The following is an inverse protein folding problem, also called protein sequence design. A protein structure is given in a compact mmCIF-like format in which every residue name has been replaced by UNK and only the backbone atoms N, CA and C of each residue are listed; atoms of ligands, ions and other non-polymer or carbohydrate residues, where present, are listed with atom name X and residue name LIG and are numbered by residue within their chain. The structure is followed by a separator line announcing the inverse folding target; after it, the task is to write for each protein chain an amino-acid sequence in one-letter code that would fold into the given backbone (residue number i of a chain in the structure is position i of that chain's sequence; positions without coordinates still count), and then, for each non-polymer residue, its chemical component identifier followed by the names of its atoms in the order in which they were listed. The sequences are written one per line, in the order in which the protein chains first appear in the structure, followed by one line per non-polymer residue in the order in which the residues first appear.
data_IF_360943064899
#
_entry.id   IF_360943064899
#
_cell.length_a   1.000
_cell.length_b   1.000
_cell.length_c   1.000
_cell.angle_alpha   90.00
_cell.angle_beta   90.00
_cell.angle_gamma   90.00
#
_symmetry.space_group_name_H-M   'P 1'
#
loop_
_entity.id
_entity.type
_entity.pdbx_description
1 polymer ?
#
# COMPACT_ATOMS: atom_id res chain seq x y z
N UNK A 1 -33.19 -1.82 0.68
CA UNK A 1 -31.71 -1.69 0.94
C UNK A 1 -31.57 -1.36 2.66
N UNK A 2 -31.25 -2.79 3.63
CA UNK A 2 -31.23 -2.54 4.77
C UNK A 2 -29.55 -1.67 5.28
N UNK A 3 -29.43 -0.51 5.72
CA UNK A 3 -28.72 0.10 6.45
C UNK A 3 -28.49 -0.50 7.31
N UNK A 4 -27.30 -1.48 7.21
CA UNK A 4 -26.90 -2.25 8.41
C UNK A 4 -26.25 -1.11 9.69
N UNK A 5 -27.47 -1.41 10.77
CA UNK A 5 -26.77 -0.01 11.76
C UNK A 5 -25.50 -0.95 12.24
N UNK A 6 -24.31 0.16 12.22
CA UNK A 6 -23.18 0.22 12.72
C UNK A 6 -22.76 0.08 14.14
N UNK A 7 -23.23 -1.01 14.84
CA UNK A 7 -23.54 -1.42 15.90
C UNK A 7 -22.37 -0.54 16.97
N UNK A 8 -22.17 0.41 17.30
CA UNK A 8 -21.33 1.12 18.22
C UNK A 8 -20.82 0.24 19.43
N UNK A 9 -19.38 -0.71 19.08
CA UNK A 9 -18.79 -1.16 19.49
C UNK A 9 -18.82 -1.12 21.05
N UNK A 10 -18.75 0.52 21.25
CA UNK A 10 -18.16 1.16 22.72
C UNK A 10 -16.88 1.07 22.50
N UNK A 11 -16.45 0.56 21.84
CA UNK A 11 -14.90 0.72 21.68
C UNK A 11 -14.14 1.97 21.69
N UNK A 12 -13.43 3.15 22.68
CA UNK A 12 -12.86 4.26 21.76
C UNK A 12 -11.06 3.92 21.44
N UNK A 13 -10.97 3.99 20.35
CA UNK A 13 -9.32 4.05 19.90
C UNK A 13 -9.09 5.39 19.36
N UNK A 14 -7.47 5.58 19.36
CA UNK A 14 -7.31 7.09 18.72
C UNK A 14 -5.83 6.58 18.06
N UNK A 15 -5.97 5.56 16.51
CA UNK A 15 -4.71 4.60 16.07
C UNK A 15 -4.15 5.94 15.13
N UNK A 16 -2.35 5.46 15.83
CA UNK A 16 -1.63 6.46 15.18
C UNK A 16 -0.72 5.70 14.37
N UNK A 17 -0.51 6.12 13.13
CA UNK A 17 0.51 5.29 12.48
C UNK A 17 1.37 6.60 12.26
N UNK A 18 2.97 5.41 11.86
CA UNK A 18 4.10 6.59 11.60
C UNK A 18 5.09 5.51 10.51
N UNK A 19 5.16 6.06 9.60
CA UNK A 19 6.18 5.53 8.73
C UNK A 19 7.54 5.42 9.04
N UNK A 20 7.94 4.34 9.04
CA UNK A 20 9.65 3.35 9.62
C UNK A 20 10.21 3.73 8.15
N UNK A 21 11.58 4.51 8.40
CA UNK A 21 12.85 4.91 7.56
C UNK A 21 11.86 5.98 6.57
N UNK A 22 11.04 6.75 7.15
CA UNK A 22 10.74 7.51 6.08
C UNK A 22 11.70 8.74 5.97
N UNK A 23 13.07 9.04 6.25
CA UNK A 23 13.99 9.80 5.55
C UNK A 23 14.52 8.83 4.61
N UNK A 24 14.82 7.27 4.39
CA UNK A 24 14.86 6.72 2.96
C UNK A 24 13.99 7.04 2.13
N UNK A 25 12.50 6.81 2.06
CA UNK A 25 11.44 7.14 1.93
C UNK A 25 11.16 8.63 0.94
N UNK A 26 11.74 9.90 2.08
CA UNK A 26 11.74 10.66 1.49
C UNK A 26 13.20 11.02 0.17
N UNK A 27 14.05 10.54 0.31
CA UNK A 27 15.08 10.35 -0.80
C UNK A 27 14.60 9.95 -1.75
N UNK A 28 13.82 8.61 -1.69
CA UNK A 28 13.45 8.35 -3.05
C UNK A 28 12.43 9.12 -3.54
N UNK A 29 11.82 9.61 -2.74
CA UNK A 29 10.53 10.63 -3.05
C UNK A 29 11.03 11.58 -3.99
N UNK A 30 12.45 12.77 -3.72
CA UNK A 30 12.49 13.71 -4.32
C UNK A 30 13.43 13.00 -5.55
N UNK A 31 13.76 11.92 -6.23
CA UNK A 31 14.18 11.42 -6.82
C UNK A 31 13.16 10.71 -7.87
N UNK A 32 12.09 10.94 -7.58
CA UNK A 32 10.63 10.28 -8.25
C UNK A 32 10.77 8.84 -8.10
N UNK A 33 10.04 8.49 -7.18
CA UNK A 33 10.51 7.00 -6.94
C UNK A 33 9.94 5.93 -7.74
N UNK A 34 10.94 4.76 -8.16
CA UNK A 34 10.31 3.97 -8.79
C UNK A 34 10.58 2.45 -8.38
N UNK A 35 9.19 1.59 -8.79
CA UNK A 35 9.03 0.34 -8.17
C UNK A 35 9.26 -0.70 -9.43
N UNK A 36 9.88 -1.62 -9.44
CA UNK A 36 10.40 -2.37 -10.47
C UNK A 36 9.27 -3.99 -10.34
N UNK A 37 8.27 -3.76 -11.59
CA UNK A 37 7.52 -5.18 -11.23
C UNK A 37 7.92 -5.91 -12.56
N UNK A 38 7.40 -7.29 -12.36
CA UNK A 38 7.78 -8.60 -12.84
C UNK A 38 6.63 -9.09 -12.83
N UNK A 39 6.90 -10.48 -14.01
CA UNK A 39 5.56 -11.56 -13.98
C UNK A 39 5.93 -12.43 -12.95
N UNK A 40 6.76 -12.73 -12.60
CA UNK A 40 7.04 -13.59 -11.00
C UNK A 40 6.81 -12.93 -9.84
N UNK A 41 6.33 -11.31 -9.50
CA UNK A 41 6.18 -10.69 -8.48
C UNK A 41 7.92 -10.02 -8.04
N UNK A 42 7.74 -8.73 -7.74
CA UNK A 42 8.97 -8.19 -7.41
C UNK A 42 8.53 -7.41 -6.09
N UNK A 43 9.50 -7.76 -5.25
CA UNK A 43 9.24 -7.14 -3.80
C UNK A 43 9.41 -5.15 -3.95
N UNK A 44 8.60 -4.77 -2.84
CA UNK A 44 9.15 -3.07 -3.13
C UNK A 44 10.49 -2.58 -2.45
N UNK A 45 11.06 -2.08 -2.69
CA UNK A 45 12.15 -1.54 -2.16
C UNK A 45 11.91 0.45 -2.25
N UNK A 46 12.27 1.01 -0.88
CA UNK A 46 12.25 0.74 0.50
C UNK A 46 10.73 -0.31 0.80
N UNK A 47 11.03 -1.13 1.32
CA UNK A 47 9.51 -1.76 2.14
C UNK A 47 9.09 -0.93 3.35
N UNK A 48 7.75 -1.20 2.83
CA UNK A 48 6.43 -0.27 3.51
C UNK A 48 6.75 -1.15 4.73
N UNK A 49 6.79 -0.48 5.62
CA UNK A 49 7.35 -0.43 7.19
C UNK A 49 6.36 0.43 8.26
N UNK A 50 5.51 0.52 8.77
CA UNK A 50 4.60 1.09 9.80
C UNK A 50 4.80 0.76 11.56
N UNK A 51 4.89 1.61 12.03
CA UNK A 51 4.22 1.66 13.64
C UNK A 51 3.00 1.93 14.18
N UNK A 52 2.16 1.39 14.75
CA UNK A 52 1.02 1.56 15.35
C UNK A 52 1.03 2.42 16.45
N UNK A 53 0.07 3.04 16.99
CA UNK A 53 -0.21 3.21 18.56
C UNK A 53 -1.85 3.77 18.67
N UNK A 54 -2.29 3.93 19.93
CA UNK A 54 -3.69 4.38 19.78
C UNK A 54 -4.56 3.06 19.77
N UNK A 55 -4.63 1.93 19.64
CA UNK A 55 -5.81 1.51 19.55
C UNK A 55 -5.91 0.72 20.72
N UNK A 56 -7.07 0.03 21.06
CA UNK A 56 -7.84 -0.57 21.83
C UNK A 56 -7.13 -1.83 21.94
N UNK A 57 -6.67 -2.38 23.25
CA UNK A 57 -5.33 -3.24 23.46
C UNK A 57 -5.86 -4.67 23.35
N UNK A 58 -7.81 -5.16 23.46
CA UNK A 58 -7.98 -6.13 23.68
C UNK A 58 -8.91 -6.38 21.77
N UNK A 59 -9.56 -5.29 21.42
CA UNK A 59 -10.18 -5.41 20.11
C UNK A 59 -9.08 -6.28 19.17
N UNK A 60 -9.78 -6.96 18.19
CA UNK A 60 -9.30 -7.36 17.08
C UNK A 60 -9.32 -6.25 16.02
N UNK A 61 -7.82 -6.16 15.34
CA UNK A 61 -7.76 -5.53 13.90
C UNK A 61 -7.10 -6.03 13.07
N UNK A 62 -7.79 -5.70 11.56
CA UNK A 62 -6.79 -6.54 10.74
C UNK A 62 -6.16 -4.98 9.75
N UNK A 63 -4.71 -5.48 9.52
CA UNK A 63 -4.42 -4.74 8.65
C UNK A 63 -4.36 -4.97 7.10
N UNK A 64 -4.49 -4.14 6.32
CA UNK A 64 -3.81 -4.21 5.13
C UNK A 64 -3.52 -3.55 4.37
N UNK A 65 -2.84 -3.07 3.27
CA UNK A 65 -2.18 -2.67 1.97
C UNK A 65 -2.75 -2.61 0.72
N UNK A 66 -3.70 -1.54 0.53
CA UNK A 66 -3.88 -1.44 -1.43
C UNK A 66 -2.73 -0.27 -1.85
N UNK A 67 -3.01 -0.53 -3.47
CA UNK A 67 -1.80 0.80 -4.45
C UNK A 67 -2.57 0.73 -5.03
N UNK A 68 -3.06 2.58 -5.02
CA UNK A 68 -4.40 2.60 -5.89
C UNK A 68 -3.64 3.76 -7.23
N UNK A 69 -3.86 4.25 -8.57
CA UNK A 69 -3.31 5.12 -9.01
C UNK A 69 -3.73 6.12 -8.64
N UNK A 70 -2.72 7.01 -8.69
CA UNK A 70 -2.76 8.69 -8.21
C UNK A 70 -3.59 9.57 -9.43
N UNK A 71 -3.09 8.94 -10.66
CA UNK A 71 -3.94 10.39 -11.51
C UNK A 71 -4.04 9.06 -13.02
N UNK A 72 -4.76 9.57 -13.94
CA UNK A 72 -5.53 8.67 -15.31
C UNK A 72 -4.28 9.23 -16.17
N UNK A 73 -2.87 9.28 -15.62
CA UNK A 73 -1.83 9.87 -16.73
C UNK A 73 -0.47 8.43 -16.94
N UNK A 74 -0.71 8.09 -18.40
CA UNK A 74 0.74 7.53 -18.84
C UNK A 74 2.19 8.11 -18.92
N UNK A 75 3.37 7.62 -18.38
CA UNK A 75 4.06 8.52 -18.23
C UNK A 75 5.30 7.76 -19.07
N UNK A 76 6.41 8.77 -19.33
CA UNK A 76 7.52 8.38 -19.72
C UNK A 76 8.99 8.97 -19.31
N UNK A 77 10.04 8.67 -19.14
CA UNK A 77 11.28 9.05 -19.19
C UNK A 77 11.71 9.97 -20.28
N UNK A 78 11.96 10.81 -20.13
CA UNK A 78 13.02 11.56 -21.20
C UNK A 78 13.84 12.87 -20.42
N UNK A 79 15.01 12.45 -20.58
CA UNK A 79 16.16 13.90 -20.90
C UNK A 79 15.89 13.82 -19.26
N UNK A 80 16.19 12.59 -18.52
CA UNK A 80 16.31 13.08 -16.89
C UNK A 80 15.35 13.15 -16.28
N UNK A 81 13.89 13.43 -16.53
CA UNK A 81 12.34 13.82 -16.11
C UNK A 81 11.81 13.21 -16.61
N UNK A 82 10.64 13.09 -15.81
CA UNK A 82 9.10 12.10 -15.85
C UNK A 82 8.03 13.74 -16.73
N UNK A 83 7.93 12.75 -17.38
CA UNK A 83 6.97 13.53 -18.45
C UNK A 83 5.19 12.69 -18.36
N UNK A 84 4.36 13.59 -18.83
CA UNK A 84 3.14 13.02 -18.76
C UNK A 84 3.40 12.84 -20.84
N UNK A 85 2.40 11.61 -20.84
CA UNK A 85 2.97 10.91 -22.50
C UNK A 85 1.81 10.99 -23.15
N UNK A 86 0.32 10.52 -22.20
CA UNK A 86 -0.86 10.78 -22.52
C UNK A 86 -1.89 9.72 -21.61
N UNK A 87 -2.77 9.28 -22.06
CA UNK A 87 -4.24 9.02 -20.75
C UNK A 87 -3.52 7.55 -20.29
N UNK A 88 -3.75 7.37 -19.46
CA UNK A 88 -3.89 6.07 -17.84
C UNK A 88 -4.14 4.76 -18.99
N UNK A 89 -3.66 3.51 -18.79
CA UNK A 89 -4.16 2.36 -18.91
C UNK A 89 -5.54 2.27 -18.44
N UNK A 90 -6.67 1.52 -18.49
CA UNK A 90 -7.69 0.87 -17.81
C UNK A 90 -7.25 0.07 -16.52
N UNK A 91 -7.45 0.70 -15.54
CA UNK A 91 -6.95 0.13 -14.20
C UNK A 91 -7.22 -1.58 -13.87
N UNK A 92 -6.29 -2.10 -13.41
CA UNK A 92 -7.11 -3.48 -13.26
C UNK A 92 -7.32 -3.58 -11.59
N UNK A 93 -7.99 -4.82 -11.89
CA UNK A 93 -8.96 -4.99 -10.56
C UNK A 93 -7.79 -5.00 -9.27
N UNK A 94 -8.23 -3.86 -8.38
CA UNK A 94 -8.08 -3.43 -7.29
C UNK A 94 -7.58 -4.81 -6.15
N UNK A 95 -6.39 -4.88 -5.67
CA UNK A 95 -5.96 -5.99 -5.07
C UNK A 95 -5.54 -5.70 -3.53
N UNK A 96 -6.03 -6.35 -2.44
CA UNK A 96 -5.82 -5.76 -0.88
C UNK A 96 -4.99 -6.53 -0.60
N UNK A 97 -3.66 -6.71 0.15
CA UNK A 97 -2.74 -7.45 0.24
C UNK A 97 -3.25 -7.49 2.12
N UNK A 98 -3.38 -8.32 2.64
CA UNK A 98 -3.80 -8.65 3.82
C UNK A 98 -2.56 -8.91 4.20
N UNK A 99 -2.25 -8.22 5.66
CA UNK A 99 -1.27 -8.47 6.65
C UNK A 99 -0.98 -9.74 7.14
N UNK A 100 0.10 -11.06 7.19
CA UNK A 100 -0.36 -12.48 7.54
C UNK A 100 -0.71 -12.55 9.10
N UNK A 101 -0.54 -11.62 9.79
CA UNK A 101 -0.85 -11.94 11.25
C UNK A 101 -2.19 -11.31 11.53
N UNK A 102 -3.18 -10.85 10.15
CA UNK A 102 -4.23 -10.36 10.96
C UNK A 102 -5.04 -12.04 10.58
N UNK A 103 -6.32 -11.88 11.90
CA UNK A 103 -7.11 -10.55 12.49
C UNK A 103 -5.90 -10.88 13.72
N UNK A 104 -5.12 -9.47 14.56
CA UNK A 104 -4.59 -9.44 15.68
C UNK A 104 -4.88 -8.72 16.81
N UNK A 105 -4.72 -8.28 17.86
CA UNK A 105 -4.89 -7.56 19.21
C UNK A 105 -4.71 -6.31 18.45
N UNK A 106 -5.02 -5.36 19.37
CA UNK A 106 -4.34 -4.03 19.23
C UNK A 106 -2.88 -3.90 20.10
N UNK A 107 -2.98 -4.48 21.35
CA UNK A 107 -1.74 -4.86 21.81
C UNK A 107 -0.28 -5.73 21.13
N UNK A 108 -0.88 -6.60 20.49
CA UNK A 108 -0.22 -7.44 19.76
C UNK A 108 0.52 -6.37 18.29
N UNK A 109 -0.43 -5.88 17.91
CA UNK A 109 0.07 -4.52 16.61
C UNK A 109 1.01 -3.18 17.39
N UNK A 110 0.95 -2.91 18.61
CA UNK A 110 1.82 -2.09 18.58
C UNK A 110 2.84 -2.13 19.25
N UNK A 111 3.21 -3.90 19.64
CA UNK A 111 4.48 -4.56 20.15
C UNK A 111 5.61 -4.12 19.41
N UNK A 112 5.25 -3.96 17.96
CA UNK A 112 6.54 -4.37 17.06
C UNK A 112 6.30 -3.42 15.52
N UNK A 113 7.38 -3.28 15.21
CA UNK A 113 7.19 -2.34 13.47
C UNK A 113 6.14 -3.45 12.94
N UNK A 114 5.90 -3.70 11.91
CA UNK A 114 4.42 -3.88 11.12
C UNK A 114 5.24 -4.10 9.51
N UNK A 115 5.37 -4.92 8.97
CA UNK A 115 6.18 -4.83 7.81
C UNK A 115 5.24 -5.94 6.85
N UNK A 116 5.21 -5.01 5.62
CA UNK A 116 4.76 -5.30 4.32
C UNK A 116 5.55 -5.52 3.31
N UNK A 117 6.87 -6.31 3.51
CA UNK A 117 7.83 -6.64 2.65
C UNK A 117 7.39 -7.90 1.85
N UNK A 118 6.29 -8.77 2.10
CA UNK A 118 6.25 -10.27 1.19
C UNK A 118 4.86 -9.70 0.69
N UNK A 119 4.77 -8.29 0.17
CA UNK A 119 4.04 -7.45 -1.06
C UNK A 119 4.42 -7.91 -2.35
N UNK A 120 4.00 -8.64 -3.04
CA UNK A 120 4.56 -8.14 -4.51
C UNK A 120 3.77 -7.66 -5.45
N UNK A 121 4.62 -6.79 -6.34
CA UNK A 121 3.75 -6.23 -7.69
C UNK A 121 4.59 -6.96 -8.93
N UNK A 122 3.56 -6.56 -9.78
CA UNK A 122 3.45 -8.29 -11.22
C UNK A 122 2.50 -6.80 -12.09
N UNK A 123 3.88 -6.86 -13.35
CA UNK A 123 2.43 -6.85 -14.27
C UNK A 123 1.98 -8.02 -15.34
N UNK A 124 1.76 -9.21 -14.64
CA UNK A 124 1.11 -10.29 -15.10
C UNK A 124 -0.52 -10.08 -14.50
N UNK A 125 -0.93 -9.37 -15.95
CA UNK A 125 -2.32 -9.38 -15.68
C UNK A 125 -3.53 -10.17 -15.01
N UNK A 126 -2.83 -12.10 -15.52
CA UNK A 126 -3.70 -12.97 -15.58
C UNK A 126 -2.88 -13.73 -13.79
N UNK A 127 -2.18 -12.87 -13.08
CA UNK A 127 -1.82 -13.35 -11.93
C UNK A 127 -2.66 -14.19 -11.34
N UNK A 128 -2.43 -15.76 -10.87
CA UNK A 128 -3.22 -16.77 -9.95
C UNK A 128 -2.65 -16.42 -8.58
N UNK A 129 -1.61 -15.52 -8.16
CA UNK A 129 -0.72 -15.85 -6.88
C UNK A 129 -1.63 -15.04 -5.45
N UNK A 130 -2.00 -14.21 -6.18
CA UNK A 130 -2.67 -12.53 -5.59
C UNK A 130 -1.57 -11.63 -5.60
N UNK A 131 -0.89 -11.46 -6.28
CA UNK A 131 0.26 -10.33 -6.19
C UNK A 131 -0.84 -9.25 -6.82
N UNK A 132 -0.03 -7.61 -6.21
CA UNK A 132 -0.92 -6.87 -6.88
C UNK A 132 -0.08 -6.47 -8.63
N UNK A 133 -1.40 -6.41 -9.28
CA UNK A 133 -1.41 -6.30 -10.52
C UNK A 133 -1.20 -4.70 -10.75
N UNK A 134 -0.04 -4.44 -11.42
CA UNK A 134 0.29 -2.60 -11.82
C UNK A 134 0.29 -2.16 -13.09
N UNK A 135 -0.31 -1.37 -13.67
CA UNK A 135 0.55 -1.18 -15.27
C UNK A 135 1.42 -0.52 -14.87
N UNK A 136 2.98 -0.38 -16.09
CA UNK A 136 3.96 0.04 -16.15
C UNK A 136 3.73 1.37 -16.46
N UNK A 137 4.84 2.45 -16.11
CA UNK A 137 5.01 3.75 -16.54
C UNK A 137 3.37 4.32 -15.85
N UNK A 138 3.19 4.11 -14.82
CA UNK A 138 2.07 4.87 -14.14
C UNK A 138 2.57 5.11 -12.27
N UNK A 139 1.69 6.08 -11.96
CA UNK A 139 1.78 6.48 -10.94
C UNK A 139 0.74 5.70 -9.83
N UNK A 140 1.59 5.35 -8.51
CA UNK A 140 0.98 4.64 -7.74
C UNK A 140 0.89 5.27 -6.03
N UNK A 141 0.02 4.90 -5.36
CA UNK A 141 0.28 5.85 -4.12
C UNK A 141 -0.30 4.39 -3.18
N UNK A 142 0.43 3.43 -2.30
CA UNK A 142 0.30 2.85 -1.25
C UNK A 142 -0.78 3.63 -0.26
N UNK A 143 -1.61 2.80 0.73
CA UNK A 143 -2.39 3.05 1.13
C UNK A 143 -2.45 2.27 2.50
N UNK A 144 -1.93 2.45 3.99
CA UNK A 144 -2.24 1.16 4.93
C UNK A 144 -4.27 1.50 5.60
N UNK A 145 -4.43 0.42 5.69
CA UNK A 145 -6.09 0.79 5.83
C UNK A 145 -6.28 -0.39 7.39
N UNK A 146 -6.75 0.51 8.26
CA UNK A 146 -6.99 -0.29 9.69
C UNK A 146 -8.41 -0.63 9.44
N UNK A 147 -8.73 -2.34 10.12
CA UNK A 147 -10.26 -2.53 9.95
C UNK A 147 -10.54 -2.96 11.50
N UNK A 148 -11.43 -2.74 11.72
CA UNK A 148 -11.27 -3.32 13.60
C UNK A 148 -12.69 -4.38 13.21
N UNK A 149 -12.28 -5.65 12.88
CA UNK A 149 -12.77 -6.71 12.93
C UNK A 149 -11.86 -8.38 13.52
N UNK A 150 -13.05 -9.24 13.62
CA UNK A 150 -12.37 -10.45 14.36
C UNK A 150 -11.70 -11.66 13.46
N UNK A 151 -12.54 -11.10 12.33
CA UNK A 151 -12.89 -11.91 11.01
C UNK A 151 -12.92 -11.03 9.54
N UNK A 152 -11.95 -11.85 8.56
CA UNK A 152 -11.68 -11.43 7.44
C UNK A 152 -12.70 -11.23 6.06
N UNK A 153 -13.60 -12.16 6.42
CA UNK A 153 -15.23 -12.65 6.14
C UNK A 153 -15.81 -10.83 6.66
N UNK A 154 -15.73 -10.12 7.36
CA UNK A 154 -16.27 -9.08 7.87
C UNK A 154 -16.14 -7.55 6.99
N UNK A 155 -14.37 -8.27 6.50
CA UNK A 155 -13.96 -6.83 6.33
C UNK A 155 -14.59 -5.68 4.81
N UNK A 156 -15.97 -6.49 4.39
CA UNK A 156 -16.68 -5.84 3.11
C UNK A 156 -17.58 -4.89 4.28
N UNK A 157 -17.91 -5.20 5.15
CA UNK A 157 -18.54 -4.35 5.65
C UNK A 157 -18.55 -3.40 7.07
N UNK A 158 -16.81 -3.59 7.33
CA UNK A 158 -16.28 -2.89 8.19
C UNK A 158 -16.01 -1.31 7.73
N UNK A 159 -15.61 -0.36 9.03
CA UNK A 159 -15.52 0.63 8.13
C UNK A 159 -13.74 0.49 8.30
N UNK A 160 -13.17 1.21 7.73
CA UNK A 160 -11.68 1.26 7.14
C UNK A 160 -11.06 2.86 7.75
N UNK A 161 -10.38 2.78 8.51
CA UNK A 161 -9.74 4.11 8.97
C UNK A 161 -8.18 4.00 8.03
N UNK A 162 -8.01 4.96 6.75
CA UNK A 162 -6.87 4.80 6.33
C UNK A 162 -6.13 5.88 6.43
N UNK A 163 -4.89 5.23 6.03
CA UNK A 163 -3.45 6.28 6.40
C UNK A 163 -2.85 6.32 5.20
N UNK A 164 -2.45 7.69 4.53
CA UNK A 164 -1.66 7.42 3.36
C UNK A 164 -0.07 8.43 3.85
N UNK A 165 1.29 8.09 3.27
CA UNK A 165 1.83 8.50 3.45
C UNK A 165 2.69 9.10 1.62
N UNK A 166 2.58 10.80 1.57
CA UNK A 166 2.80 10.93 0.09
C UNK A 166 4.08 10.82 -0.43
N UNK A 167 5.21 10.34 0.56
CA UNK A 167 6.72 10.19 0.06
C UNK A 167 6.65 8.82 -0.09
N UNK A 168 5.66 7.99 -0.09
CA UNK A 168 5.28 6.50 -0.24
C UNK A 168 5.32 6.32 -1.88
N UNK A 169 4.69 7.63 -2.78
CA UNK A 169 4.78 7.54 -4.05
C UNK A 169 5.10 7.18 -4.85
N UNK A 170 4.98 6.63 -6.05
CA UNK A 170 6.09 5.76 -6.61
C UNK A 170 5.50 5.35 -8.19
N UNK A 171 6.23 5.35 -9.27
CA UNK A 171 6.02 4.81 -10.89
C UNK A 171 6.34 3.81 -11.09
N UNK A 172 5.47 3.07 -11.20
CA UNK A 172 5.42 1.75 -11.30
C UNK A 172 6.86 1.26 -12.89
N UNK A 173 7.64 0.52 -12.95
CA UNK A 173 8.55 0.30 -14.13
C UNK A 173 8.80 -1.02 -14.38
N UNK A 174 9.11 -1.55 -15.42
CA UNK A 174 9.79 -2.82 -15.80
C UNK A 174 11.50 -3.03 -15.75
N UNK A 175 11.89 -1.88 -15.51
CA UNK A 175 13.07 -1.35 -15.17
C UNK A 175 13.66 -0.21 -14.83
N UNK A 176 14.58 -0.11 -14.01
CA UNK A 176 14.59 1.51 -13.47
C UNK A 176 14.87 2.06 -14.92
N UNK A 177 14.45 3.60 -14.53
CA UNK A 177 14.58 4.82 -15.79
C UNK A 177 15.70 5.92 -15.78
N UNK A 178 15.44 6.03 -14.06
CA UNK A 178 16.48 7.24 -13.36
C UNK A 178 17.36 6.52 -12.85
N UNK A 179 18.65 6.44 -13.47
CA UNK A 179 20.00 5.68 -12.84
C UNK A 179 20.40 6.21 -11.45
N UNK A 180 19.84 7.24 -10.72
CA UNK A 180 19.96 7.72 -9.37
C UNK A 180 19.46 6.72 -8.62
N UNK A 181 18.34 6.48 -8.99
CA UNK A 181 17.05 5.47 -8.29
C UNK A 181 17.45 4.12 -8.06
N UNK A 182 18.43 3.57 -9.30
CA UNK A 182 18.85 2.33 -9.10
C UNK A 182 20.08 1.99 -8.34
N UNK A 183 20.89 3.37 -7.90
CA UNK A 183 22.36 3.26 -7.50
C UNK A 183 22.00 3.55 -5.30
N UNK A 184 20.77 3.61 -5.09
CA UNK A 184 20.49 3.43 -4.14
C UNK A 184 19.91 2.29 -2.81
#
# INVERSE_FOLDING_TARGET
FRVLDIEDDGVKDDPKVELEGRELWEKFYELESEMVITKSGRRMFPPYKAKISGLDKQAKYILLLDIVCVDDCRYKFHNGKWMVAGKADPEMPKRMYIHPDSPCTGDQWMQKVISFHKLKLTNNISDKQGFTILNSMHKYQPRLHLVRADDILKIPYSPFRSFVFQETAFIAVTAYQNEKVSLE
#
